data_IF_568506964181
#
_entry.id   IF_568506964181
#
_cell.length_a   1.000
_cell.length_b   1.000
_cell.length_c   1.000
_cell.angle_alpha   90.00
_cell.angle_beta   90.00
_cell.angle_gamma   90.00
#
_symmetry.space_group_name_H-M   'P 1'
#
loop_
_entity.id
_entity.type
_entity.pdbx_description
1 polymer ?
#
# COMPACT_ATOMS: atom_id res chain seq x y z
N UNK A 1 9.62 14.18 17.96
CA UNK A 1 8.71 12.85 17.01
C UNK A 1 10.16 12.73 16.07
N UNK A 2 10.54 11.50 16.06
CA UNK A 2 11.48 11.04 14.98
C UNK A 2 11.13 11.38 13.86
N UNK A 3 11.65 12.27 12.70
CA UNK A 3 11.39 11.94 11.23
C UNK A 3 11.74 10.67 10.70
N UNK A 4 10.65 9.84 10.84
CA UNK A 4 10.28 8.76 9.66
C UNK A 4 10.98 9.07 8.24
N UNK A 5 12.33 9.16 8.04
CA UNK A 5 13.17 9.74 6.90
C UNK A 5 12.97 9.15 5.55
N UNK A 6 13.35 7.69 5.09
CA UNK A 6 12.85 7.77 4.20
C UNK A 6 11.92 6.42 3.84
N UNK A 7 11.59 5.96 5.04
CA UNK A 7 10.60 5.49 5.61
C UNK A 7 8.97 5.64 5.70
N UNK A 8 8.02 5.61 4.30
CA UNK A 8 6.81 6.07 4.81
C UNK A 8 5.82 4.98 4.79
N UNK A 9 4.33 5.18 5.40
CA UNK A 9 3.62 4.59 5.23
C UNK A 9 3.25 4.76 4.13
N UNK A 10 2.19 3.49 3.38
CA UNK A 10 1.65 3.31 2.17
C UNK A 10 0.41 1.87 2.51
N UNK A 11 -0.49 2.70 1.83
CA UNK A 11 -2.17 1.33 1.51
C UNK A 11 -1.78 0.84 0.60
N UNK A 12 -1.93 -0.10 0.71
CA UNK A 12 -2.23 -1.49 -0.49
C UNK A 12 -3.72 -1.61 -0.68
N UNK A 13 -4.07 -1.36 -1.95
CA UNK A 13 -5.85 -1.53 -2.06
C UNK A 13 -5.61 -2.59 -3.38
N UNK A 14 -6.83 -3.38 -2.57
CA UNK A 14 -7.15 -4.70 -3.56
C UNK A 14 -7.80 -4.37 -4.97
N UNK A 15 -7.12 -4.53 -5.96
CA UNK A 15 -7.47 -4.04 -7.42
C UNK A 15 -8.75 -5.05 -7.65
N UNK A 16 -8.94 -6.46 -7.78
CA UNK A 16 -9.64 -7.08 -8.21
C UNK A 16 -11.19 -6.84 -7.48
N UNK A 17 -11.04 -6.62 -6.53
CA UNK A 17 -12.56 -5.84 -5.32
C UNK A 17 -13.04 -4.83 -6.13
N UNK A 18 -11.76 -3.65 -6.27
CA UNK A 18 -12.41 -2.31 -6.73
C UNK A 18 -13.48 -2.67 -8.11
N UNK A 19 -13.40 -3.59 -9.06
CA UNK A 19 -14.04 -3.62 -10.10
C UNK A 19 -15.00 -4.95 -9.75
N UNK A 20 -15.25 -5.39 -8.76
CA UNK A 20 -16.40 -6.05 -8.07
C UNK A 20 -17.52 -5.47 -8.26
N UNK A 21 -17.69 -3.81 -7.83
CA UNK A 21 -18.58 -3.74 -7.24
C UNK A 21 -19.16 -3.60 -5.96
N UNK A 22 -18.80 -4.49 -4.95
CA UNK A 22 -19.05 -5.20 -3.89
C UNK A 22 -18.78 -4.45 -2.60
N UNK A 23 -19.36 -4.48 -1.59
CA UNK A 23 -19.08 -3.77 -0.31
C UNK A 23 -18.24 -4.08 0.50
N UNK A 24 -17.12 -2.93 0.70
CA UNK A 24 -15.77 -3.23 1.65
C UNK A 24 -14.30 -3.38 0.93
N UNK A 25 -13.57 -2.91 0.90
CA UNK A 25 -12.11 -2.87 0.03
C UNK A 25 -11.12 -3.61 0.72
N UNK A 26 -10.62 -4.54 0.50
CA UNK A 26 -8.82 -4.84 1.67
C UNK A 26 -8.36 -4.00 1.50
N UNK A 27 -7.45 -3.26 2.50
CA UNK A 27 -6.79 -2.38 2.38
C UNK A 27 -5.59 -3.00 3.57
N UNK A 28 -4.42 -3.16 3.27
CA UNK A 28 -3.30 -2.93 3.75
C UNK A 28 -2.67 -1.99 4.00
N UNK A 29 -2.19 -2.02 5.41
CA UNK A 29 -1.36 -0.88 5.62
C UNK A 29 0.57 -1.53 6.30
N UNK A 30 1.06 -0.67 5.12
CA UNK A 30 2.80 -1.14 5.54
C UNK A 30 3.49 -0.04 5.62
N UNK A 31 4.60 -0.04 5.07
CA UNK A 31 5.58 0.94 4.78
C UNK A 31 6.69 0.39 4.07
N UNK A 32 7.03 1.73 3.14
CA UNK A 32 7.71 1.62 2.13
C UNK A 32 9.01 2.69 2.24
N UNK A 33 10.48 2.44 2.08
CA UNK A 33 11.41 3.40 1.64
C UNK A 33 11.19 3.61 0.55
N UNK A 34 10.85 4.86 0.20
CA UNK A 34 10.68 5.69 -0.78
C UNK A 34 12.49 6.11 -1.73
N UNK A 35 13.01 5.61 -1.10
CA UNK A 35 14.77 5.42 -1.68
C UNK A 35 15.02 4.15 -3.07
N UNK A 36 14.71 3.03 -1.93
CA UNK A 36 15.12 1.89 -2.28
C UNK A 36 13.85 1.39 -3.37
N UNK A 37 12.75 1.88 -2.93
CA UNK A 37 11.20 1.63 -4.44
C UNK A 37 10.71 2.71 -4.62
N UNK A 38 11.41 4.09 -5.11
CA UNK A 38 10.34 5.13 -5.93
C UNK A 38 8.93 4.46 -6.37
N UNK A 39 8.86 3.58 -7.06
CA UNK A 39 7.98 3.40 -8.08
C UNK A 39 7.10 2.41 -7.36
N UNK A 40 5.26 2.36 -7.61
CA UNK A 40 4.40 1.93 -7.27
C UNK A 40 4.59 0.87 -6.73
N UNK A 41 4.13 0.40 -4.99
CA UNK A 41 4.47 -1.19 -5.01
C UNK A 41 2.80 -1.92 -4.97
N UNK A 42 3.12 -2.59 -5.95
CA UNK A 42 2.13 -3.80 -5.88
C UNK A 42 2.65 -5.55 -5.41
N UNK A 43 1.58 -5.83 -4.76
CA UNK A 43 1.81 -7.42 -4.04
C UNK A 43 0.29 -8.12 -4.46
N UNK A 44 0.55 -9.24 -4.41
CA UNK A 44 -0.29 -10.40 -4.42
C UNK A 44 -0.34 -10.51 -2.96
N UNK A 45 -1.30 -10.13 -2.31
CA UNK A 45 -1.92 -10.61 -0.31
C UNK A 45 -2.66 -11.25 -0.39
N UNK A 46 -3.28 -11.74 0.76
CA UNK A 46 -4.63 -12.47 0.79
C UNK A 46 -5.33 -11.83 0.78
#
# INVERSE_FOLDING_TARGET
MAKKGNRIQVILECTEHKESGKPGTSRYITTKNRKNTPDRLEMKKY
#
